data_IF_872159065088
#
_entry.id   IF_872159065088
#
_cell.length_a   1.000
_cell.length_b   1.000
_cell.length_c   1.000
_cell.angle_alpha   90.00
_cell.angle_beta   90.00
_cell.angle_gamma   90.00
#
_symmetry.space_group_name_H-M   'P 1'
#
loop_
_entity.id
_entity.type
_entity.pdbx_description
1 polymer ?
#
# COMPACT_ATOMS: atom_id res chain seq x y z
N UNK A 1 -1.65 -38.04 38.61
CA UNK A 1 -1.60 -37.78 40.22
C UNK A 1 -2.83 -37.36 40.50
N UNK A 2 -3.88 -37.93 41.24
CA UNK A 2 -4.89 -37.63 41.93
C UNK A 2 -4.95 -37.10 43.28
N UNK A 3 -3.75 -36.05 43.44
CA UNK A 3 -3.85 -35.08 44.63
C UNK A 3 -4.62 -33.58 44.62
N UNK A 4 -4.81 -32.53 45.69
CA UNK A 4 -5.02 -31.31 45.90
C UNK A 4 -4.28 -30.61 44.76
N UNK A 5 -4.23 -29.89 44.09
CA UNK A 5 -2.89 -29.05 43.58
C UNK A 5 -2.42 -28.31 44.41
N UNK A 6 -3.15 -28.03 45.53
CA UNK A 6 -1.94 -27.36 46.85
C UNK A 6 -1.43 -28.13 47.18
N UNK A 7 -1.39 -29.58 47.76
CA UNK A 7 -0.45 -30.85 48.03
C UNK A 7 0.53 -30.85 46.84
N UNK A 8 0.29 -31.07 45.93
CA UNK A 8 1.25 -31.06 44.90
C UNK A 8 2.63 -29.63 44.48
N UNK A 9 1.96 -28.41 44.57
CA UNK A 9 1.94 -27.38 44.84
C UNK A 9 3.33 -27.41 46.35
N UNK A 10 2.69 -27.71 47.51
CA UNK A 10 3.63 -27.88 48.66
C UNK A 10 4.64 -29.14 48.39
N UNK A 11 4.57 -29.90 47.90
CA UNK A 11 5.63 -30.69 47.44
C UNK A 11 6.89 -30.27 46.51
N UNK A 12 6.87 -29.41 45.43
CA UNK A 12 7.20 -28.84 44.91
C UNK A 12 7.89 -27.78 45.23
N UNK A 13 7.30 -26.99 45.97
CA UNK A 13 7.82 -25.75 47.53
C UNK A 13 9.26 -26.64 47.66
N UNK A 14 8.67 -27.77 48.78
CA UNK A 14 9.83 -28.33 49.31
C UNK A 14 10.46 -28.77 48.56
N UNK A 15 10.75 -29.28 47.64
CA UNK A 15 12.13 -29.84 46.57
C UNK A 15 12.14 -28.63 45.46
N UNK A 16 12.27 -27.63 45.73
CA UNK A 16 13.12 -26.43 45.34
C UNK A 16 13.90 -26.13 45.65
N UNK A 17 15.44 -26.23 44.88
CA UNK A 17 16.76 -26.14 45.84
C UNK A 17 17.17 -24.85 45.85
N UNK A 18 17.74 -24.31 47.07
CA UNK A 18 17.91 -22.69 47.56
C UNK A 18 18.71 -22.25 46.27
N UNK A 19 18.37 -20.77 45.94
CA UNK A 19 19.00 -20.15 44.99
C UNK A 19 18.58 -18.28 45.47
N UNK A 20 20.11 -17.82 45.55
CA UNK A 20 20.51 -16.58 45.68
C UNK A 20 19.76 -15.37 44.84
N UNK A 21 18.91 -15.97 43.81
CA UNK A 21 17.72 -15.28 43.12
C UNK A 21 16.08 -15.36 43.53
N UNK A 22 16.20 -16.03 44.74
CA UNK A 22 14.76 -15.89 44.85
C UNK A 22 14.81 -15.70 46.79
N UNK A 23 14.04 -14.55 47.34
CA UNK A 23 13.79 -13.80 48.41
C UNK A 23 13.06 -14.99 49.26
N UNK A 24 11.83 -15.25 48.56
CA UNK A 24 10.65 -16.64 49.33
C UNK A 24 10.12 -17.16 48.28
N UNK A 25 9.37 -18.16 48.63
CA UNK A 25 8.33 -18.86 48.00
C UNK A 25 7.18 -18.59 48.89
N UNK A 26 5.95 -18.11 48.12
CA UNK A 26 4.58 -18.90 48.80
C UNK A 26 3.35 -19.32 48.22
N UNK A 27 3.15 -20.42 48.91
CA UNK A 27 1.78 -21.34 48.14
C UNK A 27 0.48 -20.55 48.99
N UNK A 28 0.20 -20.20 47.26
CA UNK A 28 -1.29 -19.02 47.24
C UNK A 28 -2.47 -19.83 46.74
N UNK A 29 -4.11 -19.79 47.93
CA UNK A 29 -5.05 -20.52 47.13
C UNK A 29 -5.23 -21.44 47.33
N UNK A 30 -5.78 -22.03 45.56
CA UNK A 30 -6.02 -23.45 45.49
C UNK A 30 -4.78 -24.66 44.93
N UNK A 31 -3.45 -23.22 45.27
CA UNK A 31 -2.08 -24.36 44.52
C UNK A 31 -1.17 -23.60 43.83
N UNK A 32 -1.21 -22.00 43.76
CA UNK A 32 -0.42 -20.94 42.71
C UNK A 32 0.48 -21.21 43.62
N UNK A 33 2.27 -21.21 43.18
CA UNK A 33 3.26 -21.23 43.85
C UNK A 33 3.79 -19.02 42.93
N UNK A 34 3.77 -18.58 44.55
CA UNK A 34 4.35 -17.36 43.43
C UNK A 34 5.78 -17.52 44.07
N UNK A 35 6.44 -16.88 43.52
CA UNK A 35 8.24 -17.08 43.68
C UNK A 35 8.77 -16.03 43.58
N UNK A 36 8.76 -15.15 44.49
CA UNK A 36 9.15 -13.75 44.83
C UNK A 36 11.21 -13.47 44.80
N UNK A 37 11.47 -12.62 43.24
CA UNK A 37 13.16 -12.55 43.06
C UNK A 37 13.70 -11.63 44.58
N UNK A 38 14.70 -11.86 44.52
CA UNK A 38 15.37 -10.89 45.17
C UNK A 38 15.80 -9.46 44.53
N UNK A 39 16.03 -8.18 45.57
CA UNK A 39 16.56 -6.76 44.65
C UNK A 39 17.78 -7.06 43.72
N UNK A 40 18.68 -7.51 44.12
CA UNK A 40 19.76 -7.98 43.35
C UNK A 40 19.39 -8.84 42.01
N UNK A 41 18.93 -9.74 41.82
CA UNK A 41 18.48 -10.26 40.91
C UNK A 41 17.54 -9.89 39.92
N UNK A 42 16.58 -8.74 40.57
CA UNK A 42 15.58 -7.91 39.50
C UNK A 42 17.16 -6.47 38.88
N UNK A 43 17.80 -6.33 39.53
CA UNK A 43 18.82 -5.20 38.88
C UNK A 43 19.87 -5.80 37.74
N UNK A 44 20.18 -6.97 37.93
CA UNK A 44 21.30 -7.85 36.97
C UNK A 44 20.60 -7.42 35.60
N UNK A 45 19.58 -7.07 35.11
CA UNK A 45 19.11 -6.71 33.88
C UNK A 45 19.76 -5.22 33.40
N UNK A 46 19.88 -4.68 34.63
CA UNK A 46 20.22 -3.04 34.44
C UNK A 46 21.63 -3.34 33.66
N UNK A 47 22.48 -4.35 34.43
CA UNK A 47 23.88 -4.76 33.85
C UNK A 47 23.90 -4.90 32.69
N UNK A 48 22.93 -6.08 32.48
CA UNK A 48 22.68 -6.65 30.92
C UNK A 48 22.25 -5.37 29.99
N UNK A 49 21.35 -4.51 30.46
CA UNK A 49 21.13 -4.00 29.41
C UNK A 49 22.26 -2.56 29.04
N UNK A 50 23.00 -2.48 30.23
CA UNK A 50 24.16 -1.19 30.14
C UNK A 50 25.38 -1.57 28.86
N UNK A 51 25.12 -3.45 29.62
CA UNK A 51 26.33 -4.28 28.64
C UNK A 51 26.19 -4.66 26.67
N UNK A 52 24.73 -5.12 26.51
CA UNK A 52 24.37 -4.98 25.41
C UNK A 52 24.13 -3.99 24.31
N UNK A 53 23.73 -2.56 25.19
CA UNK A 53 23.14 -1.31 24.72
C UNK A 53 22.07 -1.54 23.91
N UNK A 54 22.15 -0.91 22.50
CA UNK A 54 21.34 -1.05 21.49
C UNK A 54 20.71 -2.66 20.67
N UNK A 55 21.45 -3.24 20.94
CA UNK A 55 21.56 -4.79 20.98
C UNK A 55 20.91 -5.30 22.24
N UNK A 56 20.30 -4.67 23.14
CA UNK A 56 19.44 -5.06 23.73
C UNK A 56 18.09 -5.55 23.64
N UNK A 57 17.68 -6.85 24.31
CA UNK A 57 16.48 -7.52 23.45
C UNK A 57 16.42 -8.19 21.88
N UNK A 58 17.72 -7.99 21.73
CA UNK A 58 17.65 -8.84 20.16
C UNK A 58 17.53 -10.04 20.49
N UNK A 59 16.74 -10.65 19.07
CA UNK A 59 16.80 -12.09 19.20
C UNK A 59 17.51 -12.91 17.67
N UNK A 60 17.48 -14.61 17.88
CA UNK A 60 18.06 -14.76 17.08
C UNK A 60 17.10 -15.56 15.70
N UNK A 61 15.59 -15.50 16.51
CA UNK A 61 14.43 -16.53 16.40
C UNK A 61 13.95 -16.41 15.03
N UNK A 62 14.32 -14.71 13.78
CA UNK A 62 14.24 -15.04 12.59
C UNK A 62 15.43 -16.07 11.63
N UNK A 63 16.57 -16.05 12.32
CA UNK A 63 17.99 -16.93 11.84
C UNK A 63 18.05 -16.40 10.13
N UNK A 64 17.73 -15.03 10.08
CA UNK A 64 18.45 -14.52 8.96
C UNK A 64 17.36 -14.61 7.67
N UNK A 65 15.87 -15.42 8.01
CA UNK A 65 15.26 -15.58 7.48
C UNK A 65 14.53 -14.11 6.57
N UNK A 66 14.19 -14.17 5.35
CA UNK A 66 14.07 -12.82 4.38
C UNK A 66 12.59 -12.70 4.44
N UNK A 67 12.03 -11.48 5.17
CA UNK A 67 10.50 -11.10 5.29
C UNK A 67 10.28 -9.79 4.24
N UNK A 68 9.21 -9.44 3.52
CA UNK A 68 8.98 -8.69 2.89
C UNK A 68 7.67 -8.35 3.99
N UNK A 69 7.37 -6.85 4.20
CA UNK A 69 6.88 -6.11 4.93
C UNK A 69 6.44 -4.96 3.78
N UNK A 70 5.26 -5.05 3.66
CA UNK A 70 4.37 -4.11 2.44
C UNK A 70 3.36 -2.90 3.69
N UNK A 71 3.61 -1.92 3.71
CA UNK A 71 2.74 -0.97 4.58
C UNK A 71 2.64 0.38 3.71
N UNK A 72 2.03 1.43 4.44
CA UNK A 72 1.30 2.74 3.79
C UNK A 72 0.76 2.11 2.13
N UNK A 73 1.16 2.25 1.12
CA UNK A 73 0.92 1.95 0.20
C UNK A 73 -0.09 2.84 -0.47
N UNK A 74 -0.20 4.13 -0.21
CA UNK A 74 -1.12 5.13 -0.61
C UNK A 74 -1.32 5.43 -2.02
N UNK A 75 -2.18 5.51 -2.67
CA UNK A 75 -2.19 6.48 -4.36
C UNK A 75 -1.47 7.46 -4.55
N UNK A 76 -0.54 7.30 -5.19
CA UNK A 76 0.27 8.53 -5.52
C UNK A 76 -0.62 10.00 -5.94
N UNK A 77 -2.06 10.46 -5.38
CA UNK A 77 -2.93 11.49 -5.98
C UNK A 77 -3.48 12.40 -5.11
N UNK A 78 -2.09 12.61 -4.15
CA UNK A 78 -2.16 13.80 -2.94
C UNK A 78 -1.15 13.10 -1.87
N UNK A 79 -1.02 14.43 -1.06
CA UNK A 79 -0.23 14.50 0.17
C UNK A 79 -0.82 13.63 1.21
N UNK A 80 0.11 12.67 1.97
CA UNK A 80 -0.20 11.99 3.50
C UNK A 80 -0.92 12.70 4.38
N UNK A 81 -1.32 12.45 4.85
CA UNK A 81 -2.44 12.46 6.26
C UNK A 81 -2.31 11.70 7.20
N UNK A 82 -2.57 12.26 8.39
CA UNK A 82 -2.95 11.18 9.78
C UNK A 82 -3.19 10.02 9.84
N UNK A 83 -4.03 9.81 8.86
CA UNK A 83 -4.61 8.36 8.73
C UNK A 83 -3.88 7.38 7.98
N UNK A 84 -2.69 8.06 6.93
CA UNK A 84 -1.65 7.23 6.66
C UNK A 84 -0.39 7.14 7.69
N UNK A 85 -0.47 8.17 8.41
CA UNK A 85 0.28 8.15 9.30
C UNK A 85 0.41 7.03 10.59
N UNK A 86 -0.91 6.58 10.85
CA UNK A 86 -1.03 5.07 11.49
C UNK A 86 -0.44 3.92 10.67
N UNK A 87 -1.17 3.65 9.55
CA UNK A 87 -0.06 2.60 9.23
C UNK A 87 1.25 2.58 8.77
N UNK A 88 1.87 4.07 8.34
CA UNK A 88 3.32 3.77 8.89
C UNK A 88 3.76 3.50 10.04
N UNK A 89 3.25 4.40 11.12
CA UNK A 89 4.05 3.74 12.60
C UNK A 89 3.66 2.43 12.74
N UNK A 90 2.57 1.35 12.55
CA UNK A 90 2.48 0.31 12.42
C UNK A 90 3.65 -0.52 12.22
N UNK A 91 2.91 -0.14 10.53
CA UNK A 91 4.58 -1.13 9.70
C UNK A 91 5.68 -1.05 10.23
N UNK A 92 6.50 0.19 10.45
CA UNK A 92 7.77 0.66 10.99
C UNK A 92 8.02 -0.29 12.19
N UNK A 93 7.10 0.26 13.10
CA UNK A 93 7.37 -1.18 14.35
C UNK A 93 6.94 -2.50 14.33
N UNK A 94 6.55 -2.87 12.91
CA UNK A 94 6.54 -4.70 13.07
C UNK A 94 7.66 -4.89 12.14
N UNK A 95 8.22 -3.63 10.74
CA UNK A 95 9.27 -4.28 10.25
C UNK A 95 10.56 -4.65 11.48
N UNK A 96 10.73 -3.06 12.33
CA UNK A 96 11.99 -3.21 13.03
C UNK A 96 11.81 -3.80 13.99
N UNK A 97 10.59 -4.36 14.86
CA UNK A 97 11.07 -5.37 15.61
C UNK A 97 10.99 -7.04 14.92
N UNK A 98 10.45 -7.71 13.65
CA UNK A 98 11.16 -8.48 13.12
C UNK A 98 12.78 -8.14 12.85
N UNK A 99 13.54 -7.11 12.21
CA UNK A 99 15.11 -6.60 12.23
C UNK A 99 15.54 -7.09 13.97
N UNK A 100 14.72 -6.69 14.87
CA UNK A 100 15.52 -6.79 15.68
C UNK A 100 15.44 -8.34 16.61
N UNK A 101 14.66 -8.99 15.82
CA UNK A 101 14.16 -10.63 16.23
C UNK A 101 14.95 -11.29 15.33
N UNK A 102 15.69 -10.95 14.41
CA UNK A 102 17.06 -11.46 13.78
C UNK A 102 16.63 -12.10 12.07
N UNK A 103 15.60 -11.26 11.34
CA UNK A 103 14.99 -11.45 10.18
C UNK A 103 15.53 -10.28 9.26
N UNK A 104 15.88 -10.81 7.91
CA UNK A 104 16.34 -9.50 7.01
C UNK A 104 14.73 -9.09 6.09
N UNK A 105 14.90 -8.23 7.04
CA UNK A 105 13.25 -7.55 6.32
C UNK A 105 13.44 -6.50 5.32
N UNK A 106 13.02 -6.32 4.49
CA UNK A 106 12.51 -5.83 2.90
C UNK A 106 11.15 -4.90 3.31
N UNK A 107 11.17 -3.39 3.28
CA UNK A 107 10.27 -2.54 3.59
C UNK A 107 9.76 -2.04 2.17
N UNK A 108 8.60 -2.28 1.83
CA UNK A 108 8.18 -1.94 0.20
C UNK A 108 6.55 -1.06 0.39
N UNK A 109 6.93 -0.22 -0.04
CA UNK A 109 5.64 0.88 -0.53
C UNK A 109 4.93 0.53 -1.81
N UNK A 110 3.87 0.03 -2.21
CA UNK A 110 3.50 -0.57 -3.42
C UNK A 110 2.77 1.15 -4.13
N UNK A 111 2.84 1.44 -5.07
CA UNK A 111 2.65 2.53 -5.47
C UNK A 111 1.73 1.99 -6.89
N UNK A 112 0.39 2.62 -6.15
CA UNK A 112 -0.89 2.26 -7.54
C UNK A 112 -0.92 3.53 -8.44
N UNK A 113 0.75 3.72 -9.44
CA UNK A 113 0.78 4.54 -10.64
C UNK A 113 -0.02 4.25 -11.88
N UNK A 114 -0.69 2.69 -12.11
CA UNK A 114 -1.25 2.42 -13.22
C UNK A 114 -2.77 2.79 -12.98
N UNK A 115 -3.33 3.68 -13.91
CA UNK A 115 -4.39 3.95 -14.42
C UNK A 115 -4.92 5.25 -13.91
N UNK A 116 -6.49 5.21 -14.09
CA UNK A 116 -7.48 6.32 -14.28
C UNK A 116 -7.23 7.31 -13.26
N UNK A 117 -6.67 7.02 -11.88
CA UNK A 117 -6.67 8.57 -10.81
C UNK A 117 -5.59 9.15 -11.49
N UNK A 118 -4.21 8.62 -11.98
CA UNK A 118 -3.05 9.32 -12.11
C UNK A 118 -3.22 10.10 -13.31
N UNK A 119 -3.93 9.41 -14.67
CA UNK A 119 -4.77 10.04 -15.62
C UNK A 119 -5.25 11.76 -15.15
N UNK A 120 -6.35 11.25 -14.41
CA UNK A 120 -6.70 12.20 -13.81
C UNK A 120 -6.66 13.50 -12.81
N UNK A 121 -5.34 13.49 -11.97
CA UNK A 121 -4.39 14.17 -11.72
C UNK A 121 -3.95 14.86 -12.79
N UNK A 122 -2.69 14.31 -13.53
CA UNK A 122 -2.40 14.68 -14.60
C UNK A 122 -3.16 15.50 -15.28
N UNK A 123 -3.94 15.74 -15.80
CA UNK A 123 -5.57 16.55 -16.23
C UNK A 123 -5.54 17.33 -15.19
N UNK A 124 -5.44 17.27 -14.18
CA UNK A 124 -6.07 18.17 -12.92
C UNK A 124 -4.73 19.55 -13.11
N UNK A 125 -4.08 18.99 -13.04
CA UNK A 125 -2.74 19.76 -12.93
C UNK A 125 -2.29 20.45 -14.05
N UNK A 126 -2.42 20.04 -15.36
CA UNK A 126 -2.49 20.98 -16.35
C UNK A 126 -3.50 21.46 -17.27
N UNK A 127 -5.23 21.14 -16.45
CA UNK A 127 -6.05 22.21 -16.74
C UNK A 127 -5.35 23.99 -15.92
N UNK A 128 -5.08 23.19 -14.46
CA UNK A 128 -4.52 24.29 -13.41
C UNK A 128 -3.23 25.21 -13.53
N UNK A 129 -2.43 24.65 -14.40
CA UNK A 129 -1.47 25.10 -15.75
C UNK A 129 -2.32 26.14 -16.46
N UNK A 130 -3.10 25.93 -17.43
CA UNK A 130 -3.84 26.79 -18.08
C UNK A 130 -4.52 27.97 -17.52
N UNK A 131 -5.34 27.53 -17.06
CA UNK A 131 -6.08 28.80 -15.97
C UNK A 131 -5.21 30.01 -14.87
N UNK A 132 -3.90 29.10 -14.19
CA UNK A 132 -2.77 30.00 -13.76
C UNK A 132 -2.28 30.99 -15.12
N UNK A 133 -1.90 30.28 -16.48
CA UNK A 133 -1.14 30.94 -17.64
C UNK A 133 -2.24 32.00 -18.22
N UNK A 134 -3.55 32.15 -17.63
CA UNK A 134 -4.94 32.77 -18.31
C UNK A 134 -5.14 32.30 -19.80
N UNK A 135 -5.06 30.96 -19.84
CA UNK A 135 -5.06 30.34 -21.11
C UNK A 135 -6.80 29.61 -21.37
N UNK A 136 -6.90 29.16 -20.02
CA UNK A 136 -8.47 28.98 -20.03
C UNK A 136 -9.18 29.61 -19.04
N UNK A 137 -10.27 30.23 -19.80
CA UNK A 137 -11.03 31.12 -18.78
C UNK A 137 -12.27 30.88 -18.75
N UNK A 138 -13.24 30.39 -19.52
CA UNK A 138 -14.32 30.05 -19.58
C UNK A 138 -15.15 28.39 -19.06
N UNK A 139 -14.10 27.49 -19.51
CA UNK A 139 -14.15 26.35 -19.32
C UNK A 139 -13.73 26.21 -17.11
N UNK A 140 -14.96 25.68 -16.22
CA UNK A 140 -14.84 25.61 -14.90
C UNK A 140 -14.34 23.97 -14.74
N UNK A 141 -13.26 24.49 -13.80
CA UNK A 141 -12.89 23.23 -13.30
C UNK A 141 -13.75 22.08 -12.89
N UNK A 142 -13.37 20.99 -13.40
CA UNK A 142 -13.99 19.95 -13.09
C UNK A 142 -14.09 19.66 -11.87
N UNK A 143 -15.51 19.10 -11.12
CA UNK A 143 -15.81 18.71 -9.46
C UNK A 143 -15.00 17.23 -9.41
N UNK A 144 -14.93 16.56 -9.93
CA UNK A 144 -14.12 15.29 -9.98
C UNK A 144 -12.86 15.21 -10.19
N UNK A 145 -11.92 16.51 -10.73
CA UNK A 145 -10.48 17.10 -10.22
C UNK A 145 -10.09 16.72 -9.13
N UNK A 146 -8.74 16.52 -8.79
CA UNK A 146 -8.00 17.31 -7.93
C UNK A 146 -7.62 18.65 -7.63
N UNK A 147 -8.17 19.02 -6.90
CA UNK A 147 -8.51 20.55 -6.52
C UNK A 147 -7.47 20.85 -5.29
N UNK A 148 -6.72 20.40 -4.44
CA UNK A 148 -5.77 20.92 -3.40
C UNK A 148 -4.77 21.47 -3.99
N UNK A 149 -3.97 22.33 -2.69
CA UNK A 149 -3.13 23.37 -3.02
C UNK A 149 -1.62 22.93 -3.68
N UNK A 150 -1.68 21.84 -3.69
CA UNK A 150 -0.55 20.48 -3.79
C UNK A 150 -0.72 20.43 -5.92
N UNK A 151 -2.39 20.39 -5.98
CA UNK A 151 -1.86 20.90 -7.48
C UNK A 151 -1.73 22.22 -7.80
N UNK A 152 -2.11 23.05 -7.25
CA UNK A 152 -1.86 24.67 -7.96
C UNK A 152 0.10 24.78 -7.56
N UNK A 153 0.87 24.11 -6.66
CA UNK A 153 1.80 23.92 -6.77
C UNK A 153 2.83 23.72 -8.18
N UNK A 154 2.22 22.31 -8.09
CA UNK A 154 2.39 21.36 -9.37
C UNK A 154 2.52 21.91 -10.75
N UNK A 155 0.99 22.72 -10.31
CA UNK A 155 0.39 23.40 -12.25
C UNK A 155 1.87 24.38 -12.07
N UNK A 156 2.27 25.30 -11.28
CA UNK A 156 3.13 26.37 -11.52
C UNK A 156 4.42 25.94 -12.19
N UNK A 157 5.01 24.66 -11.54
CA UNK A 157 6.40 23.68 -11.57
C UNK A 157 6.27 23.66 -13.13
N UNK A 158 5.19 22.53 -13.44
CA UNK A 158 4.73 22.45 -14.82
C UNK A 158 5.15 23.31 -16.36
N UNK A 159 4.25 24.53 -16.04
CA UNK A 159 4.53 25.50 -16.58
C UNK A 159 5.86 26.76 -16.39
N UNK A 160 6.69 26.13 -16.12
CA UNK A 160 8.32 26.16 -15.92
C UNK A 160 9.12 25.41 -16.35
N UNK A 161 8.68 24.27 -16.67
CA UNK A 161 9.50 22.73 -16.96
C UNK A 161 8.87 22.45 -18.26
N UNK A 162 7.65 22.67 -18.95
CA UNK A 162 7.33 22.13 -20.27
C UNK A 162 6.92 23.48 -20.97
N UNK A 163 7.65 23.61 -21.93
CA UNK A 163 6.96 24.54 -23.26
C UNK A 163 5.97 24.18 -24.20
N UNK A 164 5.51 22.93 -24.05
CA UNK A 164 4.64 22.04 -25.29
C UNK A 164 3.25 21.93 -24.27
N UNK A 165 2.87 22.74 -23.07
CA UNK A 165 1.83 22.41 -22.23
C UNK A 165 0.59 23.43 -22.86
N UNK A 166 1.39 24.63 -23.57
CA UNK A 166 0.11 25.89 -23.19
C UNK A 166 -0.77 25.91 -24.70
N UNK A 167 -1.50 25.23 -24.75
CA UNK A 167 -2.66 24.59 -26.01
C UNK A 167 -3.52 26.28 -25.48
N UNK A 168 -4.62 26.40 -26.56
CA UNK A 168 -5.60 27.58 -26.56
C UNK A 168 -6.93 26.94 -26.34
N UNK A 169 -8.05 27.89 -25.55
CA UNK A 169 -8.97 27.19 -25.02
C UNK A 169 -9.90 26.63 -25.82
N UNK A 170 -9.83 27.52 -27.64
CA UNK A 170 -10.16 26.77 -28.36
C UNK A 170 -10.04 25.64 -28.73
N UNK A 171 -8.83 25.47 -28.83
CA UNK A 171 -8.73 23.89 -29.35
C UNK A 171 -8.76 22.78 -28.33
N UNK A 172 -8.69 23.10 -26.97
CA UNK A 172 -9.30 22.33 -25.77
C UNK A 172 -10.69 22.08 -25.87
N UNK A 173 -11.62 23.07 -26.05
CA UNK A 173 -13.41 23.41 -26.89
C UNK A 173 -13.56 22.70 -27.45
N UNK A 174 -12.52 22.14 -28.99
CA UNK A 174 -12.89 21.84 -30.57
C UNK A 174 -12.41 20.30 -30.00
N UNK A 175 -11.65 20.10 -29.32
CA UNK A 175 -11.01 18.74 -28.89
C UNK A 175 -11.98 17.73 -27.75
N UNK A 176 -12.66 18.71 -27.09
CA UNK A 176 -13.37 17.95 -25.87
C UNK A 176 -14.59 17.01 -26.50
N UNK A 177 -15.09 18.06 -27.93
CA UNK A 177 -16.08 17.09 -28.63
C UNK A 177 -17.40 17.14 -28.02
N UNK A 178 -17.54 18.09 -26.71
CA UNK A 178 -19.01 17.91 -25.96
C UNK A 178 -19.88 18.56 -26.86
N UNK A 179 -21.39 17.93 -26.49
CA UNK A 179 -22.51 18.49 -26.70
C UNK A 179 -22.54 19.61 -26.07
N UNK A 180 -23.18 20.89 -27.17
CA UNK A 180 -23.18 21.81 -26.84
C UNK A 180 -24.13 22.06 -25.43
N UNK A 181 -23.48 22.00 -24.30
CA UNK A 181 -24.58 22.84 -22.85
C UNK A 181 -24.19 24.10 -22.39
N UNK A 182 -25.22 25.03 -22.78
CA UNK A 182 -24.93 26.33 -22.47
C UNK A 182 -25.45 26.32 -20.58
N UNK A 183 -25.80 25.37 -19.92
CA UNK A 183 -26.71 24.70 -18.80
C UNK A 183 -25.69 24.16 -17.86
N UNK A 184 -25.22 24.71 -17.22
CA UNK A 184 -24.21 24.30 -15.90
C UNK A 184 -25.39 24.23 -14.65
N UNK A 185 -26.28 23.56 -15.39
CA UNK A 185 -27.42 22.74 -14.20
C UNK A 185 -27.77 21.63 -13.79
N UNK A 186 -26.86 21.01 -13.07
CA UNK A 186 -26.77 20.22 -12.69
C UNK A 186 -26.35 18.62 -13.48
N UNK A 187 -25.40 18.46 -13.69
CA UNK A 187 -24.73 17.02 -14.21
C UNK A 187 -25.07 15.90 -13.08
N UNK A 188 -25.02 14.78 -13.91
CA UNK A 188 -25.33 13.36 -13.24
C UNK A 188 -23.47 13.48 -12.69
N UNK A 189 -23.61 12.27 -11.98
CA UNK A 189 -22.27 11.77 -11.58
C UNK A 189 -21.61 10.94 -12.44
N UNK A 190 -22.81 10.23 -13.75
CA UNK A 190 -22.18 9.62 -14.45
C UNK A 190 -21.62 10.46 -15.48
N UNK A 191 -22.50 11.90 -16.12
CA UNK A 191 -21.79 12.47 -17.06
C UNK A 191 -20.54 13.29 -16.62
N UNK A 192 -20.21 13.67 -15.15
CA UNK A 192 -19.28 13.92 -14.66
C UNK A 192 -18.06 13.42 -14.95
N UNK A 193 -18.32 11.94 -15.03
CA UNK A 193 -17.08 10.58 -15.19
C UNK A 193 -16.66 10.70 -16.88
N UNK A 194 -17.65 11.03 -18.02
CA UNK A 194 -17.74 11.07 -19.14
C UNK A 194 -16.77 12.30 -19.54
N UNK A 195 -17.40 13.26 -18.67
CA UNK A 195 -16.57 14.96 -18.95
C UNK A 195 -14.93 14.33 -18.63
N UNK A 196 -14.85 14.05 -17.65
CA UNK A 196 -13.23 13.85 -17.07
C UNK A 196 -12.37 12.57 -18.22
N UNK A 197 -13.21 12.12 -18.66
CA UNK A 197 -12.85 10.51 -19.39
C UNK A 197 -12.51 11.55 -21.49
N UNK A 198 -13.48 12.62 -21.10
CA UNK A 198 -13.10 13.32 -22.59
C UNK A 198 -12.11 14.19 -22.03
N UNK A 199 -11.86 14.83 -21.16
CA UNK A 199 -10.79 15.93 -21.03
C UNK A 199 -9.54 14.86 -20.92
N UNK A 200 -9.59 13.78 -20.49
CA UNK A 200 -8.43 12.87 -20.56
C UNK A 200 -7.83 12.78 -21.67
N UNK A 201 -8.78 12.06 -22.56
CA UNK A 201 -8.58 11.94 -23.97
C UNK A 201 -8.38 13.39 -24.39
N UNK A 202 -8.77 13.95 -24.37
CA UNK A 202 -8.11 15.63 -25.36
C UNK A 202 -7.24 16.07 -24.79
N UNK A 203 -6.52 15.59 -23.76
CA UNK A 203 -5.13 16.00 -23.16
C UNK A 203 -3.95 15.49 -23.66
N UNK A 204 -4.62 13.66 -23.90
CA UNK A 204 -3.66 12.96 -24.49
C UNK A 204 -3.42 13.09 -26.04
N UNK A 205 -4.36 13.91 -26.91
CA UNK A 205 -4.78 14.11 -28.01
C UNK A 205 -3.60 15.29 -28.16
N UNK A 206 -3.98 16.29 -27.48
CA UNK A 206 -3.20 17.80 -27.50
C UNK A 206 -1.88 17.41 -27.48
N UNK A 207 -2.06 16.54 -26.14
CA UNK A 207 -0.17 17.13 -25.72
C UNK A 207 0.55 16.23 -26.23
N UNK A 208 0.32 14.75 -27.13
CA UNK A 208 0.86 14.05 -27.88
C UNK A 208 1.80 13.39 -26.93
N UNK A 209 3.38 13.29 -27.22
CA UNK A 209 4.41 12.40 -25.88
C UNK A 209 4.45 13.99 -24.85
N UNK A 210 4.34 14.66 -25.00
CA UNK A 210 4.75 15.68 -23.81
C UNK A 210 3.64 15.21 -22.43
N UNK A 211 2.12 14.67 -23.02
CA UNK A 211 1.68 14.11 -21.79
C UNK A 211 2.06 13.29 -20.80
N UNK A 212 2.75 12.11 -21.95
CA UNK A 212 3.48 10.87 -20.62
C UNK A 212 4.89 11.51 -19.69
N UNK A 213 5.62 12.74 -20.41
CA UNK A 213 6.66 13.34 -19.64
C UNK A 213 5.16 14.23 -18.24
N UNK A 214 4.79 14.90 -18.67
CA UNK A 214 3.82 15.28 -17.86
C UNK A 214 3.47 14.01 -16.45
N UNK A 215 2.80 12.87 -17.21
CA UNK A 215 2.37 12.27 -16.43
C UNK A 215 3.30 12.00 -15.53
N UNK A 216 4.61 11.66 -15.62
CA UNK A 216 5.85 11.70 -15.00
C UNK A 216 6.52 12.20 -14.05
N UNK A 217 6.11 13.30 -14.54
CA UNK A 217 6.37 14.61 -13.47
C UNK A 217 5.43 14.88 -12.62
N UNK A 218 4.12 14.68 -12.58
CA UNK A 218 3.13 14.59 -11.31
C UNK A 218 3.39 13.45 -10.78
N UNK A 219 3.44 12.26 -11.41
CA UNK A 219 3.99 11.61 -10.66
C UNK A 219 5.07 11.15 -9.33
N UNK A 220 6.00 11.38 -10.09
CA UNK A 220 7.22 11.80 -9.48
C UNK A 220 7.69 13.10 -8.41
N UNK A 221 6.72 14.43 -8.54
CA UNK A 221 6.45 15.31 -7.65
C UNK A 221 5.78 14.59 -6.21
N UNK A 222 4.53 14.03 -6.58
CA UNK A 222 3.90 13.31 -5.81
C UNK A 222 4.77 11.81 -4.88
N UNK A 223 5.19 11.30 -5.70
CA UNK A 223 6.04 10.49 -4.69
C UNK A 223 7.45 10.87 -3.91
N UNK A 224 7.76 11.84 -4.54
CA UNK A 224 8.89 12.77 -3.90
C UNK A 224 8.31 13.65 -2.51
N UNK A 225 7.35 14.11 -2.69
CA UNK A 225 6.47 14.02 -1.12
C UNK A 225 6.01 13.40 0.08
N UNK A 226 5.74 12.44 -0.83
CA UNK A 226 5.35 11.41 0.15
C UNK A 226 6.49 10.67 0.48
N UNK A 227 7.84 10.40 0.15
CA UNK A 227 8.96 9.48 0.62
C UNK A 227 9.58 10.80 1.89
N UNK A 228 9.47 12.21 1.26
CA UNK A 228 10.34 12.95 2.12
C UNK A 228 9.33 12.87 3.75
N UNK A 229 7.98 13.47 3.81
CA UNK A 229 7.28 13.06 4.70
C UNK A 229 7.41 11.58 5.12
N UNK A 230 7.17 10.47 4.75
CA UNK A 230 7.47 9.47 5.52
C UNK A 230 8.97 9.18 6.14
N UNK A 231 10.23 9.56 5.40
CA UNK A 231 11.76 10.16 6.32
C UNK A 231 11.60 11.15 7.65
N UNK A 232 11.22 11.83 7.08
CA UNK A 232 11.13 12.94 8.58
C UNK A 232 10.24 12.30 9.64
N UNK A 233 8.73 11.16 9.57
CA UNK A 233 7.86 10.39 10.41
C UNK A 233 8.96 9.46 11.00
N UNK A 234 11.05 9.49 10.10
CA UNK A 234 11.30 8.11 10.81
C UNK A 234 10.95 6.87 9.81
N UNK A 235 10.15 6.60 8.71
CA UNK A 235 9.53 5.81 8.19
C UNK A 235 10.41 5.47 6.74
N UNK A 236 11.59 4.60 6.48
CA UNK A 236 12.62 4.44 5.68
C UNK A 236 11.91 3.64 4.60
N UNK A 237 11.82 3.31 3.08
CA UNK A 237 11.80 2.11 2.59
C UNK A 237 12.59 1.37 1.49
N UNK A 238 13.17 0.33 1.74
CA UNK A 238 13.96 -0.19 0.89
C UNK A 238 13.42 -0.32 -0.87
N UNK A 239 12.12 -0.78 -0.96
CA UNK A 239 11.67 -0.56 -2.46
C UNK A 239 10.31 0.44 -2.85
N UNK A 240 9.94 1.16 -3.65
CA UNK A 240 8.94 2.16 -3.93
C UNK A 240 8.41 1.29 -5.11
N UNK A 241 7.31 -0.03 -5.00
CA UNK A 241 7.41 -0.69 -6.27
C UNK A 241 5.90 -0.20 -7.41
N UNK A 242 5.92 -0.01 -8.16
CA UNK A 242 5.69 0.92 -9.70
C UNK A 242 4.64 -0.16 -9.75
N UNK A 243 3.26 -0.25 -9.41
CA UNK A 243 2.09 -1.29 -10.42
C UNK A 243 2.35 -1.24 -12.17
N UNK A 244 2.64 0.16 -12.62
CA UNK A 244 2.44 -0.11 -13.66
C UNK A 244 4.11 -0.87 -14.61
N UNK A 245 4.92 -1.17 -13.62
CA UNK A 245 6.06 -1.91 -13.92
C UNK A 245 5.37 -3.21 -14.09
N UNK A 246 3.93 -3.64 -13.70
CA UNK A 246 3.29 -5.26 -13.88
C UNK A 246 2.89 -4.99 -14.85
N UNK A 247 2.34 -4.01 -15.40
CA UNK A 247 1.68 -4.14 -17.53
C UNK A 247 3.18 -4.19 -18.17
N UNK A 248 4.27 -3.37 -18.16
CA UNK A 248 5.03 -3.04 -18.94
C UNK A 248 5.93 -4.40 -19.37
N UNK A 249 6.15 -4.79 -17.70
CA UNK A 249 7.07 -6.55 -18.03
C UNK A 249 6.61 -7.73 -18.63
N UNK A 250 5.39 -7.30 -18.65
CA UNK A 250 3.87 -8.29 -19.04
C UNK A 250 3.85 -9.51 -18.00
N UNK A 251 4.05 -9.12 -16.82
CA UNK A 251 3.88 -10.04 -15.39
C UNK A 251 2.35 -10.55 -15.42
N UNK A 252 1.17 -9.14 -15.66
CA UNK A 252 0.24 -9.44 -15.59
C UNK A 252 -0.51 -10.53 -16.68
N UNK A 253 -0.04 -10.26 -17.82
CA UNK A 253 -0.42 -10.81 -19.08
C UNK A 253 0.29 -12.48 -18.92
N UNK A 254 1.04 -12.71 -17.67
CA UNK A 254 1.97 -14.39 -17.42
C UNK A 254 0.97 -14.83 -16.71
N UNK A 255 0.61 -14.31 -15.73
CA UNK A 255 0.10 -14.76 -14.45
C UNK A 255 -1.28 -15.21 -14.95
N UNK A 256 -2.18 -14.73 -15.47
CA UNK A 256 -3.55 -15.01 -16.62
C UNK A 256 -3.16 -16.37 -17.25
N UNK A 257 -2.23 -16.56 -18.45
CA UNK A 257 -2.08 -17.10 -19.05
C UNK A 257 -1.60 -18.60 -18.21
N UNK A 258 -0.50 -18.33 -17.01
CA UNK A 258 -0.51 -19.78 -15.73
C UNK A 258 -1.90 -20.18 -15.19
N UNK A 259 -2.40 -19.27 -15.08
CA UNK A 259 -4.27 -19.54 -14.84
C UNK A 259 -4.73 -20.49 -15.86
N UNK A 260 -4.37 -19.78 -16.85
CA UNK A 260 -5.42 -20.32 -18.01
C UNK A 260 -5.13 -21.47 -18.34
N UNK A 261 -3.61 -21.87 -18.21
CA UNK A 261 -2.80 -23.22 -18.46
C UNK A 261 -2.91 -24.66 -17.07
N UNK A 262 -3.72 -24.12 -15.94
CA UNK A 262 -4.19 -24.88 -14.94
C UNK A 262 -5.46 -25.23 -14.86
N UNK A 263 -5.83 -24.49 -15.96
CA UNK A 263 -7.75 -24.81 -15.76
C UNK A 263 -8.31 -24.06 -14.82
N UNK A 264 -7.86 -23.02 -14.21
CA UNK A 264 -8.44 -22.41 -13.27
C UNK A 264 -8.92 -20.82 -13.67
N UNK A 265 -9.19 -20.82 -15.35
CA UNK A 265 -10.27 -19.50 -15.53
C UNK A 265 -11.64 -20.36 -16.53
N UNK A 266 -12.11 -19.95 -16.60
CA UNK A 266 -13.08 -19.74 -17.83
C UNK A 266 -14.10 -18.80 -18.47
N UNK A 267 -14.27 -18.25 -19.23
CA UNK A 267 -15.00 -17.70 -20.30
C UNK A 267 -16.81 -17.62 -19.73
N UNK A 268 -17.10 -16.14 -19.22
CA UNK A 268 -18.84 -15.89 -19.51
C UNK A 268 -18.43 -14.71 -19.64
N UNK A 269 -19.50 -14.07 -20.75
CA UNK A 269 -19.92 -13.05 -21.15
C UNK A 269 -19.21 -12.06 -22.06
N UNK A 270 -17.78 -12.75 -22.24
CA UNK A 270 -16.99 -12.22 -23.18
C UNK A 270 -16.02 -11.53 -22.28
N UNK A 271 -15.91 -12.05 -21.17
CA UNK A 271 -14.85 -11.86 -19.95
C UNK A 271 -14.14 -13.19 -19.41
N UNK A 272 -13.30 -13.03 -18.75
CA UNK A 272 -12.67 -14.11 -17.77
C UNK A 272 -12.28 -14.48 -16.98
N UNK A 273 -12.80 -15.33 -15.64
CA UNK A 273 -13.22 -15.33 -14.66
C UNK A 273 -12.19 -16.35 -14.06
N UNK A 274 -11.32 -16.12 -13.08
CA UNK A 274 -10.64 -17.00 -12.19
C UNK A 274 -11.80 -17.69 -11.04
N UNK A 275 -11.88 -18.80 -11.32
CA UNK A 275 -12.71 -19.98 -10.12
C UNK A 275 -12.24 -20.07 -8.38
N UNK A 276 -12.22 -18.46 -7.96
CA UNK A 276 -11.55 -18.24 -6.58
C UNK A 276 -12.35 -18.67 -5.36
N UNK A 277 -13.74 -18.96 -6.09
CA UNK A 277 -14.80 -19.84 -5.45
C UNK A 277 -14.04 -21.13 -4.94
N UNK A 278 -13.39 -21.64 -5.63
CA UNK A 278 -13.21 -23.40 -5.95
C UNK A 278 -11.72 -23.19 -4.39
N UNK A 279 -11.08 -22.08 -4.04
CA UNK A 279 -10.42 -21.89 -3.34
C UNK A 279 -10.62 -20.81 -2.41
N UNK A 280 -11.44 -20.95 -1.71
CA UNK A 280 -12.37 -20.22 -0.59
C UNK A 280 -12.36 -18.48 -0.88
N UNK A 281 -12.59 -18.56 -1.82
CA UNK A 281 -13.04 -16.78 -2.09
C UNK A 281 -14.93 -16.78 -2.02
N UNK A 282 -15.31 -15.88 -1.97
CA UNK A 282 -17.09 -15.96 -1.69
C UNK A 282 -17.69 -15.78 -3.37
N UNK A 283 -16.94 -15.23 -4.16
CA UNK A 283 -17.10 -15.70 -5.50
C UNK A 283 -15.86 -15.22 -6.57
N UNK A 284 -16.34 -15.92 -7.84
CA UNK A 284 -15.21 -16.03 -9.07
C UNK A 284 -15.46 -14.40 -9.48
N UNK A 285 -13.99 -14.30 -9.92
CA UNK A 285 -13.50 -13.07 -10.36
C UNK A 285 -12.86 -12.88 -11.63
N UNK A 286 -13.67 -11.75 -12.20
CA UNK A 286 -13.18 -11.38 -13.20
C UNK A 286 -11.47 -10.96 -13.38
N UNK A 287 -10.73 -11.33 -14.34
CA UNK A 287 -9.11 -11.33 -14.44
C UNK A 287 -9.02 -10.35 -15.66
N UNK A 288 -9.68 -10.71 -16.57
CA UNK A 288 -9.93 -9.69 -17.80
C UNK A 288 -11.34 -9.50 -18.17
N UNK A 289 -11.44 -7.76 -19.03
CA UNK A 289 -12.69 -7.52 -19.13
C UNK A 289 -12.89 -8.04 -20.67
N UNK A 290 -14.08 -7.84 -20.94
CA UNK A 290 -13.96 -8.41 -22.93
C UNK A 290 -13.72 -7.63 -23.69
N UNK A 291 -12.90 -6.67 -23.50
CA UNK A 291 -12.67 -5.20 -24.42
C UNK A 291 -10.89 -6.04 -24.10
N UNK A 292 -10.63 -6.66 -23.97
CA UNK A 292 -9.08 -7.50 -23.45
C UNK A 292 -8.69 -6.68 -22.19
N UNK A 293 -8.87 -5.55 -21.52
CA UNK A 293 -8.37 -5.22 -20.42
C UNK A 293 -8.33 -5.80 -19.06
N UNK A 294 -6.72 -6.11 -18.57
CA UNK A 294 -6.77 -6.68 -17.24
C UNK A 294 -7.78 -6.13 -16.09
N UNK A 295 -7.76 -6.57 -14.88
CA UNK A 295 -8.52 -6.14 -13.87
C UNK A 295 -7.61 -5.85 -12.92
N UNK A 296 -7.75 -4.94 -11.95
CA UNK A 296 -7.01 -4.67 -10.58
C UNK A 296 -6.65 -5.66 -9.86
N UNK A 297 -7.34 -6.83 -10.47
CA UNK A 297 -7.46 -7.68 -9.66
C UNK A 297 -6.73 -8.49 -10.01
N UNK A 298 -6.19 -8.73 -11.76
CA UNK A 298 -5.18 -9.18 -11.92
C UNK A 298 -3.73 -8.75 -11.57
N UNK A 299 -3.94 -7.66 -11.82
CA UNK A 299 -2.53 -7.13 -11.46
C UNK A 299 -2.07 -7.54 -9.84
N UNK A 300 -3.19 -8.03 -8.78
CA UNK A 300 -2.98 -7.73 -7.40
C UNK A 300 -2.12 -9.14 -7.57
N UNK A 301 -2.82 -10.30 -8.51
CA UNK A 301 -2.18 -11.64 -8.83
C UNK A 301 -0.62 -11.81 -8.90
N UNK A 302 -0.45 -10.82 -10.41
CA UNK A 302 0.82 -11.06 -10.79
C UNK A 302 1.52 -10.29 -9.00
N UNK A 303 1.55 -9.28 -8.82
CA UNK A 303 2.02 -8.57 -7.51
C UNK A 303 2.57 -9.59 -6.74
N UNK A 304 1.81 -10.55 -6.13
CA UNK A 304 1.60 -11.54 -5.04
C UNK A 304 2.64 -12.77 -5.80
N UNK A 305 2.33 -12.94 -7.23
CA UNK A 305 2.95 -13.88 -7.10
C UNK A 305 4.74 -13.23 -7.55
N UNK A 306 4.95 -12.14 -8.02
CA UNK A 306 6.10 -11.44 -7.99
C UNK A 306 6.73 -11.46 -6.84
N UNK A 307 6.26 -11.11 -5.41
CA UNK A 307 6.15 -11.78 -4.05
C UNK A 307 7.08 -12.93 -3.52
N UNK A 308 6.44 -14.00 -4.11
CA UNK A 308 6.75 -15.05 -4.00
C UNK A 308 8.04 -15.53 -5.02
N UNK A 309 8.12 -15.30 -6.20
CA UNK A 309 9.07 -15.24 -6.94
C UNK A 309 10.92 -14.45 -6.27
N UNK A 310 10.47 -13.35 -6.12
CA UNK A 310 11.82 -12.70 -5.47
C UNK A 310 12.21 -13.40 -3.64
N UNK A 311 11.71 -14.55 -3.86
CA UNK A 311 12.10 -15.65 -2.64
C UNK A 311 12.30 -14.83 -1.24
N UNK A 312 11.03 -14.53 -0.71
CA UNK A 312 10.99 -14.32 0.30
C UNK A 312 10.21 -15.26 0.89
N UNK A 313 10.36 -15.78 2.74
CA UNK A 313 10.06 -16.61 3.31
C UNK A 313 8.93 -16.44 4.41
N UNK A 314 8.56 -15.30 4.04
CA UNK A 314 7.50 -14.58 4.44
C UNK A 314 7.22 -13.23 4.19
N UNK A 315 5.62 -12.89 3.95
CA UNK A 315 5.27 -11.64 3.62
C UNK A 315 4.23 -11.12 4.23
N UNK A 316 4.19 -10.05 4.70
CA UNK A 316 3.52 -9.21 5.67
C UNK A 316 2.90 -8.25 5.45
N UNK A 317 1.55 -8.36 4.94
CA UNK A 317 1.08 -6.78 4.23
C UNK A 317 0.27 -6.24 5.21
N UNK A 318 0.25 -5.00 5.45
CA UNK A 318 -0.31 -3.93 6.28
C UNK A 318 -1.34 -3.42 5.51
N UNK A 319 -2.78 -3.64 5.83
CA UNK A 319 -3.57 -3.24 5.39
C UNK A 319 -4.60 -2.65 6.06
N UNK A 320 -5.51 -1.83 5.82
CA UNK A 320 -6.76 -1.55 6.90
C UNK A 320 -7.79 -2.59 6.72
N UNK A 321 -8.43 -2.05 7.86
CA UNK A 321 -9.07 -3.48 8.37
C UNK A 321 -10.65 -3.53 7.75
N UNK A 322 -10.46 -2.51 6.30
CA UNK A 322 -11.61 -2.28 5.83
C UNK A 322 -11.63 -3.42 4.11
N UNK A 323 -10.36 -3.65 4.29
CA UNK A 323 -9.81 -4.81 3.34
C UNK A 323 -10.03 -5.96 3.57
N UNK A 324 -11.02 -6.47 4.88
CA UNK A 324 -11.04 -8.12 5.13
C UNK A 324 -11.89 -8.78 3.88
N UNK A 325 -12.32 -8.35 3.07
CA UNK A 325 -12.37 -8.70 2.12
C UNK A 325 -11.50 -9.16 0.70
N UNK A 326 -10.57 -8.45 1.33
CA UNK A 326 -9.74 -8.85 0.13
C UNK A 326 -8.99 -9.68 0.41
N UNK A 327 -8.29 -10.65 1.45
CA UNK A 327 -7.94 -11.50 1.94
C UNK A 327 -8.04 -12.86 1.37
N UNK A 328 -9.37 -13.09 1.17
CA UNK A 328 -9.78 -14.62 0.38
C UNK A 328 -9.43 -14.92 -0.91
N UNK A 329 -9.93 -13.67 -1.42
CA UNK A 329 -9.66 -13.59 -2.90
C UNK A 329 -8.10 -14.02 -3.28
N UNK A 330 -7.15 -12.66 -3.00
CA UNK A 330 -5.62 -13.10 -2.93
C UNK A 330 -5.43 -14.43 -2.53
N UNK A 331 -5.23 -14.76 -1.52
CA UNK A 331 -5.55 -16.45 -1.16
C UNK A 331 -5.54 -17.45 -1.96
N UNK A 332 -7.03 -17.04 -2.91
CA UNK A 332 -7.20 -18.41 -3.69
C UNK A 332 -6.57 -18.35 -4.54
N UNK A 333 -5.46 -16.86 -5.27
CA UNK A 333 -4.68 -17.08 -6.46
C UNK A 333 -3.66 -17.21 -6.28
#
# INVERSE_FOLDING_TARGET
MRQPPREVAAQLIAALPSSSLIDRVELAGPGFINIFLTAQARQEVVHEILRHGPLFGSSQKGSGRRVQVEFVSSNPTGPLHVGHGRGAAYGASVANLLCKAGYQVHREYYVNDAGRQMDILTVSTWLRALQQSGKLKSLPFPNNGYQGDYVETMARETAQRFSGLVVSEESLLSTLRLPHTDDLIVISPEEEEHHMDALIAAAKELLGPTYLALHHFVLTEQLDDCREDLEEFGVIFDEWFSEQSLFDSGAVALVVSRLENAGHLYTEKGARWFRSSAFGDEKDRVVQRENGLYTYFASDIAYHAGKFERGYDLIVDIWGADHHGYIPRVRAA
#
